data_IF_244472588300
#
_entry.id   IF_244472588300
#
_cell.length_a   1.000
_cell.length_b   1.000
_cell.length_c   1.000
_cell.angle_alpha   90.00
_cell.angle_beta   90.00
_cell.angle_gamma   90.00
#
_symmetry.space_group_name_H-M   'P 1'
#
loop_
_entity.id
_entity.type
_entity.pdbx_description
1 polymer ?
#
# COMPACT_ATOMS: atom_id res chain seq x y z
N UNK A 1 -21.67 -39.93 -4.49
CA UNK A 1 -22.08 -38.42 -4.75
C UNK A 1 -21.27 -37.68 -5.60
N UNK A 2 -22.07 -36.71 -6.42
CA UNK A 2 -21.23 -35.80 -7.29
C UNK A 2 -20.59 -34.48 -6.37
N UNK A 3 -19.37 -34.69 -5.99
CA UNK A 3 -19.06 -33.43 -5.39
C UNK A 3 -19.73 -32.25 -5.94
N UNK A 4 -20.24 -31.00 -5.07
CA UNK A 4 -20.43 -30.08 -5.33
C UNK A 4 -19.70 -28.96 -5.49
N UNK A 5 -18.93 -28.31 -7.04
CA UNK A 5 -18.51 -27.73 -7.15
C UNK A 5 -18.29 -26.39 -6.82
N UNK A 6 -17.83 -25.87 -5.44
CA UNK A 6 -17.89 -24.68 -4.99
C UNK A 6 -17.33 -23.59 -5.35
N UNK A 7 -17.48 -22.57 -5.12
CA UNK A 7 -16.77 -21.22 -5.41
C UNK A 7 -16.76 -20.26 -4.60
N UNK A 8 -15.40 -19.74 -3.80
CA UNK A 8 -15.43 -18.90 -2.98
C UNK A 8 -15.27 -17.32 -3.49
N UNK A 9 -15.39 -16.47 -3.52
CA UNK A 9 -15.19 -15.26 -4.61
C UNK A 9 -14.48 -13.88 -3.12
N UNK A 10 -13.50 -13.69 -3.56
CA UNK A 10 -12.23 -12.73 -2.59
C UNK A 10 -12.25 -11.21 -3.73
N UNK A 11 -12.43 -10.41 -2.85
CA UNK A 11 -11.94 -8.68 -3.59
C UNK A 11 -10.61 -8.86 -3.49
N UNK A 12 -10.26 -8.54 -5.04
CA UNK A 12 -8.55 -8.30 -5.35
C UNK A 12 -8.04 -9.73 -5.49
N UNK A 13 -6.62 -9.85 -4.93
CA UNK A 13 -5.83 -11.18 -4.62
C UNK A 13 -6.47 -11.83 -3.96
N UNK A 14 -6.58 -12.98 -3.75
CA UNK A 14 -7.14 -13.73 -2.91
C UNK A 14 -5.49 -13.95 -1.73
N UNK A 15 -4.17 -14.01 -2.32
CA UNK A 15 -2.89 -13.68 -2.08
C UNK A 15 -2.59 -13.23 -0.89
N UNK A 16 -3.32 -11.84 -1.22
CA UNK A 16 -2.37 -10.62 -0.90
C UNK A 16 -3.57 -9.88 0.50
N UNK A 17 -4.31 -9.74 0.40
CA UNK A 17 -5.57 -9.49 1.91
C UNK A 17 -6.37 -10.78 2.00
N UNK A 18 -6.80 -11.43 1.21
CA UNK A 18 -7.62 -12.51 1.43
C UNK A 18 -7.30 -13.69 1.67
N UNK A 19 -5.54 -13.33 2.40
CA UNK A 19 -5.16 -14.81 2.50
C UNK A 19 -5.62 -15.96 3.47
N UNK A 20 -6.17 -15.06 4.82
CA UNK A 20 -6.53 -15.22 6.13
C UNK A 20 -7.90 -16.50 5.82
N UNK A 21 -8.90 -15.43 4.82
CA UNK A 21 -9.97 -16.45 4.01
C UNK A 21 -9.94 -17.71 3.35
N UNK A 22 -8.82 -17.68 2.88
CA UNK A 22 -8.52 -18.83 1.96
C UNK A 22 -7.88 -19.79 2.71
N UNK A 23 -7.15 -19.44 3.89
CA UNK A 23 -6.83 -20.69 5.18
C UNK A 23 -7.84 -21.20 5.62
N UNK A 24 -9.04 -20.02 5.83
CA UNK A 24 -10.56 -21.06 6.25
C UNK A 24 -11.06 -21.80 5.29
N UNK A 25 -11.26 -21.60 4.00
CA UNK A 25 -12.02 -22.59 2.77
C UNK A 25 -10.79 -23.89 3.04
N UNK A 26 -9.98 -23.79 2.91
CA UNK A 26 -8.85 -24.59 2.82
C UNK A 26 -9.13 -25.63 3.66
N UNK A 27 -8.97 -25.11 4.93
CA UNK A 27 -9.86 -25.89 6.23
C UNK A 27 -10.89 -26.23 6.50
N UNK A 28 -11.90 -26.28 5.42
CA UNK A 28 -13.31 -26.14 5.47
C UNK A 28 -13.87 -27.35 4.43
N UNK A 29 -12.68 -27.29 3.89
CA UNK A 29 -13.10 -28.71 2.48
C UNK A 29 -12.34 -29.82 2.54
N UNK A 30 -12.43 -31.11 2.54
CA UNK A 30 -11.41 -32.16 2.03
C UNK A 30 -10.92 -32.37 0.51
N UNK A 31 -11.29 -31.19 -0.29
CA UNK A 31 -10.98 -31.24 -1.76
C UNK A 31 -10.07 -29.95 -2.09
N UNK A 32 -8.90 -30.32 -3.41
CA UNK A 32 -8.02 -29.63 -3.63
C UNK A 32 -8.85 -28.56 -4.13
N UNK A 33 -7.99 -27.02 -3.43
CA UNK A 33 -8.34 -25.47 -3.71
C UNK A 33 -7.81 -25.31 -4.78
N UNK A 34 -8.49 -24.71 -5.33
CA UNK A 34 -7.70 -24.03 -6.43
C UNK A 34 -8.05 -22.47 -6.44
N UNK A 35 -6.64 -21.76 -6.56
CA UNK A 35 -6.78 -20.03 -6.04
C UNK A 35 -6.80 -19.45 -7.59
N UNK A 36 -7.33 -18.73 -7.83
CA UNK A 36 -7.07 -17.99 -9.47
C UNK A 36 -7.16 -16.74 -8.59
N UNK A 37 -5.66 -16.04 -9.11
CA UNK A 37 -5.02 -14.87 -8.88
C UNK A 37 -6.29 -13.71 -9.30
N UNK A 38 -5.87 -12.41 -8.66
CA UNK A 38 -6.98 -11.34 -9.19
C UNK A 38 -5.88 -9.91 -9.39
N UNK A 39 -6.44 -8.68 -9.15
CA UNK A 39 -5.79 -7.84 -9.59
C UNK A 39 -6.19 -6.92 -8.22
N UNK A 40 -5.10 -6.70 -7.08
CA UNK A 40 -5.08 -6.16 -5.65
C UNK A 40 -5.33 -4.31 -5.85
N UNK A 41 -5.67 -3.77 -5.09
CA UNK A 41 -6.01 -2.80 -4.79
C UNK A 41 -4.28 -1.69 -4.68
N UNK A 42 -3.42 -2.20 -4.17
CA UNK A 42 -1.65 -2.46 -4.07
C UNK A 42 -1.66 -2.13 -5.66
N UNK A 43 -1.74 -3.00 -6.36
CA UNK A 43 -1.15 -3.34 -7.47
C UNK A 43 -1.78 -2.17 -8.58
N UNK A 44 -3.03 -0.92 -8.37
CA UNK A 44 -3.72 -0.33 -8.77
C UNK A 44 -3.14 0.65 -8.88
N UNK A 45 -2.81 0.83 -7.10
CA UNK A 45 -2.21 2.24 -6.68
C UNK A 45 -0.57 2.04 -7.61
N UNK A 46 0.00 0.95 -7.25
CA UNK A 46 1.67 1.24 -7.69
C UNK A 46 1.38 1.36 -9.36
N UNK A 47 0.44 1.42 -10.20
CA UNK A 47 0.41 1.69 -11.38
C UNK A 47 0.01 3.21 -11.23
N UNK A 48 -1.11 3.53 -10.64
CA UNK A 48 -1.69 4.90 -10.45
C UNK A 48 -0.70 5.82 -10.43
N UNK A 49 0.66 5.47 -9.26
CA UNK A 49 1.84 6.11 -8.33
C UNK A 49 3.06 6.19 -9.08
N UNK A 50 2.47 5.51 -10.49
CA UNK A 50 3.80 4.62 -11.50
C UNK A 50 5.21 4.31 -10.38
N UNK A 51 4.77 3.36 -9.74
CA UNK A 51 6.03 2.91 -8.53
C UNK A 51 6.17 1.93 -8.75
N UNK A 52 7.60 1.86 -9.57
CA UNK A 52 8.05 0.26 -9.77
C UNK A 52 7.54 -1.41 -8.90
N UNK A 53 7.41 -1.85 -9.00
CA UNK A 53 6.95 -3.00 -7.90
C UNK A 53 8.38 -3.97 -7.31
N UNK A 54 9.64 -3.87 -8.36
CA UNK A 54 10.50 -3.97 -7.77
C UNK A 54 11.21 -3.37 -6.98
N UNK A 55 11.36 -1.77 -6.92
CA UNK A 55 11.32 -0.46 -6.19
C UNK A 55 10.45 -0.87 -5.27
N UNK A 56 9.20 -1.51 -4.74
CA UNK A 56 8.20 -1.19 -3.77
C UNK A 56 8.48 -2.46 -2.74
N UNK A 57 7.82 -1.59 -1.88
CA UNK A 57 7.79 -2.54 -0.57
C UNK A 57 6.06 -2.65 -0.06
N UNK A 58 5.30 -3.81 -0.13
CA UNK A 58 4.36 -4.16 -0.15
C UNK A 58 3.76 -4.69 1.58
N UNK A 59 3.09 -3.35 2.21
CA UNK A 59 2.54 -3.98 3.55
C UNK A 59 0.98 -4.03 3.89
N UNK A 60 0.48 -5.15 4.29
CA UNK A 60 -1.03 -5.12 4.77
C UNK A 60 -0.91 -4.24 5.67
N UNK A 61 -1.60 -4.09 6.52
CA UNK A 61 -2.17 -3.77 7.95
C UNK A 61 -3.86 -4.31 8.21
N UNK A 62 -4.03 -3.77 7.15
CA UNK A 62 -5.06 -4.91 6.98
C UNK A 62 -5.41 -5.95 7.43
N UNK A 63 -5.14 -6.70 8.66
CA UNK A 63 -5.23 -8.02 9.12
C UNK A 63 -5.24 -8.28 10.53
N UNK A 64 -5.91 -9.27 11.39
CA UNK A 64 -5.78 -9.80 12.67
C UNK A 64 -4.40 -9.93 13.32
N UNK A 65 -4.43 -9.52 14.50
CA UNK A 65 -3.11 -9.54 15.02
C UNK A 65 -1.94 -8.43 15.53
N UNK A 66 -1.02 -9.13 15.99
CA UNK A 66 0.11 -7.93 16.16
C UNK A 66 0.95 -7.45 14.65
N UNK A 67 1.02 -6.27 14.59
CA UNK A 67 1.61 -5.26 13.49
C UNK A 67 3.05 -5.08 13.83
N UNK A 68 4.10 -5.46 14.86
CA UNK A 68 5.05 -4.92 15.25
C UNK A 68 5.85 -5.35 13.78
N UNK A 69 6.27 -7.05 13.23
CA UNK A 69 6.99 -6.97 12.19
C UNK A 69 6.67 -5.91 10.73
N UNK A 70 5.29 -5.66 10.50
CA UNK A 70 5.07 -4.82 9.51
C UNK A 70 5.74 -3.46 9.65
N UNK A 71 5.81 -3.01 10.92
CA UNK A 71 5.41 -1.50 11.07
C UNK A 71 7.76 -0.94 11.03
N UNK A 72 8.16 -2.57 11.30
CA UNK A 72 9.64 -2.31 11.70
C UNK A 72 9.95 -2.57 9.76
N UNK A 73 9.00 -3.36 9.26
CA UNK A 73 9.05 -3.42 7.54
C UNK A 73 8.97 -2.35 7.13
N UNK A 74 8.20 -1.56 7.50
CA UNK A 74 7.39 0.37 6.95
C UNK A 74 9.17 1.34 6.81
N UNK A 75 9.33 0.98 8.78
CA UNK A 75 10.40 2.15 8.87
C UNK A 75 12.11 1.71 8.39
N UNK A 76 12.21 0.96 8.29
CA UNK A 76 13.43 0.42 7.78
C UNK A 76 13.52 0.55 5.75
N UNK A 77 12.26 0.61 5.57
CA UNK A 77 11.79 0.74 3.57
C UNK A 77 11.77 1.83 3.59
N UNK A 78 11.39 2.59 4.15
CA UNK A 78 10.89 4.22 4.00
C UNK A 78 12.62 5.10 3.56
N UNK A 79 11.83 5.99 2.80
CA UNK A 79 13.30 6.62 1.91
C UNK A 79 13.78 5.83 0.80
N UNK A 80 14.21 4.35 1.66
CA UNK A 80 15.02 3.80 0.45
C UNK A 80 14.01 2.94 -1.04
N UNK A 81 12.33 2.45 -0.66
CA UNK A 81 12.08 2.02 -1.36
C UNK A 81 10.48 2.72 -1.35
N UNK A 82 9.63 2.74 -2.00
CA UNK A 82 8.32 2.82 -1.99
C UNK A 82 7.51 2.31 -1.58
N UNK A 83 6.48 2.87 -0.72
CA UNK A 83 5.79 2.32 0.24
C UNK A 83 4.50 2.19 -0.54
N UNK A 84 3.81 1.04 -0.10
CA UNK A 84 2.21 0.97 -0.74
C UNK A 84 1.53 0.12 0.62
N UNK A 85 1.06 0.64 1.01
CA UNK A 85 0.57 0.11 2.66
C UNK A 85 -1.31 -0.02 2.23
N UNK A 86 -1.36 -0.90 2.59
CA UNK A 86 -3.07 -1.00 2.75
C UNK A 86 -3.15 -0.76 4.44
N UNK A 87 -3.95 0.00 4.84
CA UNK A 87 -3.90 0.25 6.20
C UNK A 87 -4.92 -0.60 7.02
N UNK A 88 -5.14 -0.44 8.23
CA UNK A 88 -6.15 -0.82 9.05
C UNK A 88 -7.34 0.05 9.62
N UNK A 89 -8.58 -0.15 8.92
CA UNK A 89 -9.64 0.55 9.02
C UNK A 89 -10.02 1.08 10.74
N UNK A 90 -9.90 2.18 10.94
CA UNK A 90 -9.88 3.35 12.28
C UNK A 90 -9.16 2.75 12.99
N UNK A 91 -7.85 2.30 12.77
CA UNK A 91 -7.03 1.78 14.15
C UNK A 91 -5.79 2.59 13.57
N UNK A 92 -5.44 2.29 11.87
CA UNK A 92 -4.01 2.71 11.88
C UNK A 92 -4.29 3.25 10.04
N UNK A 93 -5.03 4.05 10.05
CA UNK A 93 -5.65 5.20 9.10
C UNK A 93 -3.77 5.60 8.37
N UNK A 94 -3.85 6.27 6.95
CA UNK A 94 -2.97 7.06 6.54
C UNK A 94 -2.00 8.06 7.27
N UNK A 95 -3.08 9.25 7.79
CA UNK A 95 -2.69 9.68 8.72
C UNK A 95 -1.41 9.23 10.08
N UNK A 96 -2.17 8.29 10.56
CA UNK A 96 -1.54 7.38 11.71
C UNK A 96 0.20 7.04 11.15
N UNK A 97 -0.11 6.38 9.81
CA UNK A 97 0.91 5.52 9.44
C UNK A 97 2.24 6.66 9.43
N UNK A 98 1.74 8.03 8.65
CA UNK A 98 2.85 8.91 8.36
C UNK A 98 3.22 9.05 9.76
N UNK A 99 2.23 9.57 10.73
CA UNK A 99 3.19 10.09 12.13
C UNK A 99 3.91 9.03 12.39
N UNK A 100 3.78 7.35 12.19
CA UNK A 100 4.49 6.75 13.05
C UNK A 100 5.53 6.92 12.23
N UNK A 101 5.90 7.06 10.90
CA UNK A 101 7.05 6.83 9.58
C UNK A 101 8.01 8.23 10.21
N UNK A 102 7.37 9.16 10.07
CA UNK A 102 8.09 10.49 10.43
C UNK A 102 8.65 10.42 12.04
N UNK A 103 8.19 9.91 13.27
CA UNK A 103 8.68 9.87 14.62
C UNK A 103 9.56 9.02 14.21
N UNK A 104 9.85 7.90 13.59
CA UNK A 104 11.01 7.15 13.17
C UNK A 104 12.14 7.70 12.43
N UNK A 105 11.66 8.81 12.03
CA UNK A 105 12.97 9.32 11.75
C UNK A 105 12.79 9.59 10.14
N UNK A 106 11.83 9.50 9.47
CA UNK A 106 11.41 9.46 7.95
C UNK A 106 11.58 11.21 7.42
N UNK A 107 12.04 11.00 6.32
CA UNK A 107 12.19 12.93 5.93
C UNK A 107 10.50 12.89 5.70
N UNK A 108 9.78 14.32 6.50
CA UNK A 108 8.51 14.83 5.91
C UNK A 108 8.17 15.24 4.55
N UNK A 109 9.41 15.60 3.95
CA UNK A 109 8.93 16.37 2.41
C UNK A 109 8.71 14.66 1.67
N UNK A 110 9.19 13.26 2.05
CA UNK A 110 8.68 12.23 0.80
C UNK A 110 7.36 12.63 0.65
N UNK A 111 7.22 12.48 -1.15
CA UNK A 111 5.80 12.86 -1.72
C UNK A 111 4.89 11.11 -0.74
N UNK A 112 3.63 11.57 -0.26
CA UNK A 112 2.84 10.79 -0.12
C UNK A 112 1.60 10.83 -1.23
N UNK A 113 0.89 10.09 -1.19
CA UNK A 113 -0.28 9.66 -1.80
C UNK A 113 -1.42 8.79 -0.97
N UNK A 114 -2.35 9.36 -1.10
CA UNK A 114 -3.67 8.65 -0.57
C UNK A 114 -4.75 8.34 -2.01
N UNK A 115 -4.96 6.70 -1.96
CA UNK A 115 -6.01 6.51 -3.21
C UNK A 115 -7.07 5.79 -2.00
N UNK A 116 -8.49 6.25 -2.36
CA UNK A 116 -9.25 6.02 -2.06
C UNK A 116 -10.66 5.60 -2.70
N UNK A 117 -11.71 4.45 -2.46
CA UNK A 117 -12.66 3.92 -3.67
C UNK A 117 -11.64 3.55 -5.04
N UNK A 118 -10.33 2.63 -4.87
CA UNK A 118 -9.71 2.28 -6.12
C UNK A 118 -10.83 1.80 -7.02
N UNK A 119 -10.66 2.32 -8.84
CA UNK A 119 -11.44 1.89 -9.48
C UNK A 119 -13.19 1.41 -9.42
N UNK A 120 -13.45 2.33 -8.48
CA UNK A 120 -15.05 2.93 -8.33
C UNK A 120 -15.26 4.17 -8.94
N UNK A 121 -16.95 4.38 -8.98
CA UNK A 121 -17.23 5.79 -9.37
C UNK A 121 -17.01 7.01 -8.77
N UNK A 122 -16.53 6.41 -6.94
CA UNK A 122 -16.31 7.71 -6.34
C UNK A 122 -14.41 7.32 -6.29
N UNK A 123 -13.66 6.86 -7.38
CA UNK A 123 -12.28 7.12 -6.88
C UNK A 123 -11.32 8.32 -6.38
N UNK A 124 -11.14 8.82 -5.39
CA UNK A 124 -10.35 10.06 -4.66
C UNK A 124 -8.77 10.16 -4.66
N UNK A 125 -8.57 10.92 -5.04
CA UNK A 125 -6.88 10.48 -5.10
C UNK A 125 -6.20 11.99 -4.32
N UNK A 126 -6.09 12.06 -3.14
CA UNK A 126 -4.70 12.86 -2.51
C UNK A 126 -3.85 12.86 -2.54
N UNK A 127 -3.03 14.11 -2.86
CA UNK A 127 -1.39 14.35 -3.48
C UNK A 127 -1.09 15.17 -1.99
N UNK A 128 0.63 14.65 -1.49
CA UNK A 128 0.49 15.46 -0.06
C UNK A 128 2.38 15.16 0.25
N UNK A 129 2.65 15.45 1.13
CA UNK A 129 3.91 14.64 1.87
C UNK A 129 3.51 14.05 3.08
N UNK A 130 4.46 12.84 3.60
CA UNK A 130 4.25 12.82 4.79
C UNK A 130 4.08 13.72 6.16
N UNK A 131 5.02 14.72 6.18
CA UNK A 131 4.61 15.76 7.44
C UNK A 131 3.54 16.67 7.05
N UNK A 132 2.80 16.97 6.23
CA UNK A 132 1.45 17.20 6.03
C UNK A 132 -0.10 16.04 6.06
N UNK A 133 0.86 14.87 5.73
CA UNK A 133 -0.37 14.01 6.44
C UNK A 133 -0.43 13.26 7.58
N UNK A 134 0.32 13.60 8.17
CA UNK A 134 0.36 13.00 9.95
C UNK A 134 -0.17 14.05 10.39
N UNK A 135 -0.71 15.39 10.22
CA UNK A 135 -1.37 16.09 10.79
C UNK A 135 -3.00 15.23 11.13
N UNK A 136 -3.52 13.99 10.08
CA UNK A 136 -4.62 13.31 9.94
C UNK A 136 -4.41 12.47 10.84
N UNK A 137 -3.30 12.79 11.99
CA UNK A 137 -3.25 11.23 12.93
C UNK A 137 -4.59 11.26 13.60
N UNK A 138 -5.13 10.27 13.87
CA UNK A 138 -5.64 10.44 15.46
C UNK A 138 -6.28 9.15 15.80
N UNK A 139 -6.07 8.21 15.52
CA UNK A 139 -6.20 6.72 15.89
C UNK A 139 -7.79 6.19 16.38
N UNK A 140 -8.43 5.22 15.81
CA UNK A 140 -9.41 5.26 16.62
C UNK A 140 -10.83 5.51 16.50
N UNK A 141 -11.04 5.39 15.00
CA UNK A 141 -11.87 5.72 15.07
C UNK A 141 -12.32 6.55 14.09
N UNK A 142 -13.62 6.14 13.09
CA UNK A 142 -13.97 6.74 11.72
C UNK A 142 -14.45 8.57 11.48
N UNK A 143 -14.39 8.85 13.37
CA UNK A 143 -14.46 10.02 12.87
C UNK A 143 -13.36 11.40 13.02
N UNK A 144 -12.31 10.27 12.96
CA UNK A 144 -11.03 11.24 13.38
C UNK A 144 -9.91 11.47 12.26
N UNK A 145 -10.69 10.27 11.43
CA UNK A 145 -9.43 10.16 9.96
C UNK A 145 -10.87 10.86 8.57
N UNK A 146 -9.68 12.15 8.32
CA UNK A 146 -10.50 12.17 6.77
C UNK A 146 -10.70 11.36 5.50
N UNK A 147 -10.10 9.95 5.76
CA UNK A 147 -9.86 9.12 5.06
C UNK A 147 -11.17 7.88 4.75
N UNK A 148 -11.08 7.37 4.12
CA UNK A 148 -12.23 5.74 3.91
C UNK A 148 -11.77 4.87 4.48
N UNK A 149 -12.08 3.98 4.73
CA UNK A 149 -11.38 2.24 5.16
C UNK A 149 -10.98 1.73 3.92
N UNK A 150 -11.48 2.00 2.40
CA UNK A 150 -11.24 1.70 1.77
C UNK A 150 -10.05 2.32 0.81
N UNK A 151 -9.12 2.78 1.65
CA UNK A 151 -8.08 3.66 1.32
C UNK A 151 -6.31 3.07 0.70
N UNK A 152 -5.74 2.87 -0.01
CA UNK A 152 -4.39 2.72 -0.21
C UNK A 152 -3.65 3.74 -0.01
N UNK A 153 -2.04 4.17 1.14
CA UNK A 153 -1.47 4.96 0.96
C UNK A 153 -0.42 4.29 0.31
N UNK A 154 0.09 5.18 -0.41
CA UNK A 154 2.02 4.97 -1.63
C UNK A 154 2.69 6.09 -0.54
N UNK A 155 3.59 6.03 -0.14
CA UNK A 155 5.04 6.56 -0.08
C UNK A 155 5.59 6.47 -0.83
N UNK A 156 6.60 7.66 -2.00
CA UNK A 156 7.85 7.37 -2.78
C UNK A 156 8.75 7.10 -1.91
N UNK A 157 9.72 6.66 -2.48
CA UNK A 157 11.02 6.68 -2.54
C UNK A 157 11.29 8.00 -2.19
N UNK A 158 12.70 8.21 -1.64
CA UNK A 158 13.56 9.64 -2.07
C UNK A 158 13.82 9.44 -3.45
N UNK A 159 13.58 10.35 -4.25
CA UNK A 159 14.45 10.73 -5.57
C UNK A 159 15.91 11.25 -5.27
N UNK A 160 16.76 9.66 -5.51
CA UNK A 160 18.12 10.53 -5.92
C UNK A 160 18.38 11.15 -6.42
N UNK A 161 18.89 12.78 -5.71
CA UNK A 161 19.32 13.43 -7.13
C UNK A 161 19.85 13.09 -8.16
N UNK A 162 19.33 13.56 -9.31
CA UNK A 162 19.76 12.93 -10.70
C UNK A 162 20.89 14.09 -10.85
N UNK A 163 22.10 13.46 -10.40
CA UNK A 163 23.20 14.19 -10.60
C UNK A 163 23.47 14.82 -11.86
N UNK A 164 23.52 16.34 -12.37
CA UNK A 164 23.41 16.43 -13.81
C UNK A 164 24.35 15.90 -14.37
N UNK A 165 24.35 15.55 -15.51
CA UNK A 165 25.40 15.20 -15.84
C UNK A 165 24.66 15.86 -17.47
N UNK A 166 25.10 16.86 -17.20
CA UNK A 166 24.98 17.77 -18.36
C UNK A 166 26.30 18.37 -18.86
N UNK A 167 26.97 17.22 -19.17
CA UNK A 167 28.42 17.83 -19.50
C UNK A 167 28.19 17.07 -21.19
N UNK A 168 28.42 18.01 -21.79
CA UNK A 168 29.23 17.98 -23.26
C UNK A 168 28.77 16.97 -24.55
N UNK A 169 28.00 17.09 -25.00
CA UNK A 169 27.83 17.48 -26.70
C UNK A 169 28.26 19.00 -27.24
N UNK A 170 29.36 19.73 -27.42
CA UNK A 170 30.07 20.46 -27.83
C UNK A 170 30.93 20.27 -28.55
N UNK A 171 30.89 19.77 -29.96
CA UNK A 171 31.71 20.03 -31.12
C UNK A 171 32.41 18.70 -31.88
N UNK A 172 31.81 18.78 -33.06
CA UNK A 172 33.02 18.70 -34.34
C UNK A 172 32.43 18.68 -35.59
N UNK A 173 32.10 19.82 -36.03
CA UNK A 173 31.72 19.54 -37.54
C UNK A 173 32.98 18.89 -38.39
N UNK A 174 32.70 18.22 -39.48
CA UNK A 174 33.08 18.21 -40.77
C UNK A 174 32.44 17.53 -41.24
#
# INVERSE_FOLDING_TARGET
AAGDRGVAVLMGDPNHSGYQFLGKVERAVDAPVRVIPGISSLQVAASRARTPMEASTFVTLHKSGDLDADFERLVVAVGDRHLLVLPRPFDWMPGDIADLLVDAGADPDLDAVVYEHLTHDEEHTTRTTLGDLRVSAGGGGEESTPYSDLSVLVVRAATAESGSDDSADAGAGR
#
